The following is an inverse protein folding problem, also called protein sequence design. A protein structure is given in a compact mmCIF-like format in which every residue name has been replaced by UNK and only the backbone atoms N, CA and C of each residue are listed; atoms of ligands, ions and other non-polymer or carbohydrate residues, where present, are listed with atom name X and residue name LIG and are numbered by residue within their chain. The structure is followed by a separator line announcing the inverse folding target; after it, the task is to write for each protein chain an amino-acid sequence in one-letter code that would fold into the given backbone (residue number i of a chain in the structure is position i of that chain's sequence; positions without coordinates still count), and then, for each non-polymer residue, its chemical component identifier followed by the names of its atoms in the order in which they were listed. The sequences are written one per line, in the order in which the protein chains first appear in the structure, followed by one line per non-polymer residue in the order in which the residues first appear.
data_IF_505359356719
#
_entry.id   IF_505359356719
#
_cell.length_a   1.000
_cell.length_b   1.000
_cell.length_c   1.000
_cell.angle_alpha   90.00
_cell.angle_beta   90.00
_cell.angle_gamma   90.00
#
_symmetry.space_group_name_H-M   'P 1'
#
loop_
_entity.id
_entity.type
_entity.pdbx_description
1 polymer ?
#
# COMPACT_ATOMS: atom_id res chain seq x y z
N UNK A 1 54.19 9.82 64.99
CA UNK A 1 54.05 9.57 63.45
C UNK A 1 53.26 10.82 62.88
N UNK A 2 54.07 11.63 62.27
CA UNK A 2 53.34 13.31 61.84
C UNK A 2 52.62 12.91 61.03
N UNK A 3 51.73 14.02 61.19
CA UNK A 3 50.50 14.72 60.50
C UNK A 3 50.76 14.94 58.69
N UNK A 4 50.05 15.13 57.96
CA UNK A 4 50.30 16.28 56.78
C UNK A 4 48.96 15.82 55.87
N UNK A 5 47.86 16.98 55.45
CA UNK A 5 47.34 17.47 54.50
C UNK A 5 47.62 17.18 52.96
N UNK A 6 47.05 16.91 52.56
CA UNK A 6 46.48 17.51 50.74
C UNK A 6 45.17 17.53 50.12
N UNK A 7 43.68 18.24 49.71
CA UNK A 7 43.00 17.96 48.92
C UNK A 7 43.38 18.66 47.39
N UNK A 8 42.37 19.26 46.60
CA UNK A 8 41.21 17.70 45.74
C UNK A 8 41.74 18.40 44.28
N UNK A 9 40.70 17.16 43.48
CA UNK A 9 40.37 17.36 42.32
C UNK A 9 39.84 16.84 41.05
N UNK A 10 38.42 16.76 40.54
CA UNK A 10 37.97 16.55 39.38
C UNK A 10 37.78 15.21 39.32
N UNK A 11 36.33 15.04 39.64
CA UNK A 11 35.48 14.29 38.86
C UNK A 11 35.21 14.08 37.48
N UNK A 12 35.75 13.86 36.74
CA UNK A 12 35.21 13.95 35.43
C UNK A 12 33.42 13.52 35.05
N UNK A 13 32.37 14.32 35.05
CA UNK A 13 30.95 13.97 34.68
C UNK A 13 31.82 14.04 33.07
N UNK A 14 31.29 12.78 32.43
CA UNK A 14 30.70 12.61 30.82
C UNK A 14 29.82 13.40 30.41
N UNK A 15 29.47 14.27 29.93
CA UNK A 15 28.42 15.29 29.01
C UNK A 15 27.74 13.85 28.22
N UNK A 16 26.45 13.86 28.81
CA UNK A 16 25.32 13.10 27.68
C UNK A 16 24.90 14.40 27.02
N UNK A 17 25.87 13.99 25.95
CA UNK A 17 25.09 15.01 24.33
C UNK A 17 23.49 14.60 24.02
N UNK A 18 22.44 15.59 24.94
CA UNK A 18 21.59 15.44 24.21
C UNK A 18 21.32 16.30 22.69
N UNK A 19 21.55 15.38 21.81
CA UNK A 19 21.01 15.58 20.13
C UNK A 19 19.74 15.60 20.07
N UNK A 20 19.80 17.00 19.72
CA UNK A 20 18.64 17.89 19.21
C UNK A 20 17.43 16.51 18.48
N UNK A 21 15.99 16.45 18.29
CA UNK A 21 15.61 15.68 17.29
C UNK A 21 15.92 16.35 16.15
N UNK A 22 16.23 15.58 15.07
CA UNK A 22 16.69 16.40 14.00
C UNK A 22 15.05 16.43 13.26
N UNK A 23 15.44 18.04 12.31
CA UNK A 23 14.39 18.89 11.56
C UNK A 23 14.09 18.13 10.88
N UNK A 24 12.84 17.28 10.35
CA UNK A 24 12.63 16.74 9.56
C UNK A 24 11.80 17.99 8.82
N UNK A 25 12.62 18.67 7.89
CA UNK A 25 12.03 19.62 7.01
C UNK A 25 11.28 18.72 6.24
N UNK A 26 9.98 19.00 6.13
CA UNK A 26 9.09 18.62 4.83
C UNK A 26 9.58 20.04 3.83
N UNK A 27 9.48 19.72 3.11
CA UNK A 27 9.39 20.04 1.77
C UNK A 27 8.71 20.17 1.11
N UNK A 28 7.32 20.80 1.41
CA UNK A 28 6.18 21.08 0.90
C UNK A 28 5.34 22.59 1.55
N UNK A 29 5.33 23.94 0.94
CA UNK A 29 4.47 24.53 1.34
C UNK A 29 5.04 25.83 2.11
N UNK A 30 5.30 26.86 1.99
CA UNK A 30 4.95 28.08 2.66
C UNK A 30 3.71 28.57 3.42
N UNK A 31 3.79 29.03 4.43
CA UNK A 31 2.39 29.18 5.49
C UNK A 31 1.18 28.62 5.72
N UNK A 32 0.32 27.73 5.78
CA UNK A 32 -0.77 27.42 6.68
C UNK A 32 -0.42 27.38 8.06
N UNK A 33 -0.48 28.60 9.01
CA UNK A 33 -0.83 28.61 10.63
C UNK A 33 -2.08 28.01 10.77
N UNK A 34 -2.13 27.06 11.70
CA UNK A 34 -3.12 26.42 11.92
C UNK A 34 -3.19 25.83 13.49
N UNK A 35 -3.84 26.36 14.48
CA UNK A 35 -2.95 25.29 15.92
C UNK A 35 -3.59 24.70 15.68
N UNK A 36 -3.18 22.88 16.03
CA UNK A 36 -3.23 21.88 16.25
C UNK A 36 -3.20 21.73 17.91
N UNK A 37 -4.58 21.31 18.48
CA UNK A 37 -4.46 21.21 20.40
C UNK A 37 -3.52 19.78 20.34
N UNK A 38 -2.29 20.01 21.31
CA UNK A 38 -1.15 19.30 21.68
C UNK A 38 -1.76 17.60 22.11
N UNK A 39 -2.60 16.88 21.36
CA UNK A 39 -2.94 15.40 21.52
C UNK A 39 -1.83 14.50 21.61
N UNK A 40 -1.30 13.76 22.95
CA UNK A 40 0.05 13.66 23.66
C UNK A 40 -0.59 11.75 23.25
N UNK A 41 -1.58 11.69 22.69
CA UNK A 41 -1.97 10.12 22.76
C UNK A 41 -1.57 9.35 21.23
N UNK A 42 -0.37 8.62 21.20
CA UNK A 42 0.21 7.63 20.15
C UNK A 42 -1.27 7.30 19.17
N UNK A 43 -2.14 6.55 20.10
CA UNK A 43 -3.72 5.76 20.07
C UNK A 43 -4.85 6.97 18.95
N UNK A 44 -4.60 8.19 19.36
CA UNK A 44 -5.35 9.15 18.64
C UNK A 44 -5.11 9.81 18.10
N UNK A 45 -3.47 9.82 17.48
CA UNK A 45 -2.62 10.48 16.40
C UNK A 45 -2.81 9.33 15.34
N UNK A 46 -2.37 7.80 16.12
CA UNK A 46 -2.67 6.95 14.90
C UNK A 46 -4.47 6.86 14.28
N UNK A 47 -5.38 6.75 15.04
CA UNK A 47 -6.84 7.19 14.61
C UNK A 47 -6.58 8.30 14.05
N UNK A 48 -6.37 9.38 14.03
CA UNK A 48 -6.62 10.64 13.13
C UNK A 48 -5.70 10.39 11.66
N UNK A 49 -4.27 9.61 11.77
CA UNK A 49 -3.82 8.88 10.72
C UNK A 49 -4.29 8.77 10.08
N UNK A 50 -5.67 7.15 10.08
CA UNK A 50 -5.77 6.23 10.07
C UNK A 50 -7.52 6.91 9.41
N UNK A 51 -7.84 8.15 9.98
CA UNK A 51 -9.35 8.90 9.48
C UNK A 51 -8.95 9.52 8.26
N UNK A 52 -7.66 10.13 7.91
CA UNK A 52 -7.29 10.83 7.50
C UNK A 52 -6.91 10.12 5.82
N UNK A 53 -6.49 8.97 5.58
CA UNK A 53 -6.17 7.67 5.07
C UNK A 53 -7.39 7.08 3.88
N UNK A 54 -8.34 8.17 3.81
CA UNK A 54 -9.55 7.77 2.93
C UNK A 54 -8.67 8.03 1.29
N UNK A 55 -7.41 8.07 0.73
CA UNK A 55 -7.16 8.56 0.13
C UNK A 55 -5.73 7.85 -0.52
N UNK A 56 -5.63 6.71 0.11
CA UNK A 56 -4.33 5.59 -0.95
C UNK A 56 -4.96 3.26 -0.66
N UNK A 57 -5.16 3.42 -1.70
CA UNK A 57 -5.95 2.21 -1.43
C UNK A 57 -4.64 1.35 -2.42
N UNK A 58 -3.29 1.16 -2.37
CA UNK A 58 -2.71 0.17 -2.18
C UNK A 58 -2.24 -0.49 -0.47
N UNK A 59 -3.13 -1.44 -0.37
CA UNK A 59 -2.63 -1.79 0.36
C UNK A 59 -2.33 -3.14 0.80
N UNK A 60 -1.01 -3.13 0.92
CA UNK A 60 -0.79 -5.22 2.07
C UNK A 60 -1.75 -5.41 2.84
N UNK A 61 -2.35 -6.42 3.00
CA UNK A 61 -3.46 -6.96 3.86
C UNK A 61 -4.50 -5.94 4.26
N UNK A 62 -5.87 -5.87 2.34
CA UNK A 62 -7.01 -4.98 2.84
C UNK A 62 -7.28 -6.07 3.63
N UNK A 63 -8.53 -5.03 4.50
CA UNK A 63 -9.29 -5.50 5.88
C UNK A 63 -10.17 -6.52 4.76
N UNK A 64 -9.86 -8.16 5.38
CA UNK A 64 -11.08 -8.43 4.85
C UNK A 64 -12.13 -8.97 6.07
N UNK A 65 -12.75 -10.16 5.63
CA UNK A 65 -13.38 -11.03 6.71
C UNK A 65 -12.85 -12.21 7.27
N UNK A 66 -13.51 -13.12 7.60
CA UNK A 66 -12.84 -13.91 8.21
C UNK A 66 -12.77 -14.98 7.33
N UNK A 67 -13.56 -15.36 6.19
CA UNK A 67 -13.64 -15.92 5.28
C UNK A 67 -11.99 -15.70 4.00
N UNK A 68 -11.72 -14.35 4.36
CA UNK A 68 -10.47 -13.82 3.73
C UNK A 68 -11.24 -13.15 2.42
N UNK A 69 -12.49 -13.00 2.42
CA UNK A 69 -13.35 -11.91 1.56
C UNK A 69 -13.17 -10.72 1.60
N UNK A 70 -12.56 -9.49 0.41
CA UNK A 70 -12.34 -7.62 1.19
C UNK A 70 -13.94 -7.44 1.13
N UNK A 71 -13.48 -6.38 2.23
CA UNK A 71 -14.79 -5.66 2.57
C UNK A 71 -14.83 -4.56 1.46
N UNK A 72 -16.18 -4.53 0.59
CA UNK A 72 -16.33 -3.23 -0.69
C UNK A 72 -15.96 -2.00 -0.19
N UNK A 73 -15.15 -1.23 -0.83
CA UNK A 73 -15.02 -0.14 -0.63
C UNK A 73 -16.68 0.55 -1.22
N UNK A 74 -16.90 2.53 -0.54
CA UNK A 74 -18.23 2.78 -0.80
C UNK A 74 -18.65 2.83 -3.03
N UNK A 75 -19.56 2.63 -2.86
CA UNK A 75 -19.78 1.89 -4.70
C UNK A 75 -18.95 1.04 -5.45
N UNK A 76 -18.08 0.16 -4.22
CA UNK A 76 -17.92 -0.62 -4.97
C UNK A 76 -18.72 -2.71 -5.18
N UNK A 77 -18.83 -2.61 -6.49
CA UNK A 77 -19.67 -4.08 -6.66
C UNK A 77 -18.40 -4.95 -6.95
N UNK A 78 -18.46 -6.47 -6.47
CA UNK A 78 -18.45 -7.54 -6.70
C UNK A 78 -18.21 -7.98 -8.33
N UNK A 79 -17.17 -8.42 -8.87
CA UNK A 79 -17.68 -8.70 -10.06
C UNK A 79 -17.17 -10.12 -10.28
N UNK A 80 -16.31 -10.51 -9.86
CA UNK A 80 -15.57 -12.03 -10.16
C UNK A 80 -15.15 -12.66 -9.24
N UNK A 81 -14.87 -13.70 -9.09
CA UNK A 81 -14.22 -14.45 -7.75
C UNK A 81 -13.43 -15.50 -8.50
N UNK A 82 -12.17 -15.78 -8.59
CA UNK A 82 -11.62 -16.97 -9.10
C UNK A 82 -10.78 -17.81 -8.54
N UNK A 83 -10.89 -18.78 -8.21
CA UNK A 83 -9.81 -19.83 -7.45
C UNK A 83 -8.72 -20.62 -8.09
N UNK A 84 -7.47 -20.99 -7.28
CA UNK A 84 -6.80 -21.93 -8.19
C UNK A 84 -5.51 -20.83 -8.40
N UNK A 85 -5.27 -19.81 -8.23
CA UNK A 85 -4.35 -18.65 -9.11
C UNK A 85 -3.11 -19.10 -7.81
N UNK A 86 -1.87 -18.54 -8.73
CA UNK A 86 -0.51 -18.04 -8.11
C UNK A 86 -0.29 -16.64 -8.40
N UNK A 87 -0.24 -16.14 -7.36
CA UNK A 87 0.89 -14.50 -7.39
C UNK A 87 2.03 -14.83 -7.05
N UNK A 88 2.90 -13.94 -7.79
CA UNK A 88 4.39 -13.51 -7.97
C UNK A 88 4.63 -12.23 -7.97
N UNK A 89 4.48 -11.56 -6.66
CA UNK A 89 4.59 -9.78 -6.88
C UNK A 89 6.45 -9.47 -6.32
N UNK A 90 6.84 -8.53 -6.73
CA UNK A 90 7.58 -7.62 -5.87
C UNK A 90 7.73 -6.25 -5.88
N UNK A 91 7.89 -5.75 -4.88
CA UNK A 91 7.94 -4.38 -4.64
C UNK A 91 8.99 -3.66 -5.12
N UNK A 92 8.91 -2.55 -6.22
CA UNK A 92 9.93 -1.77 -6.49
C UNK A 92 10.90 -0.72 -5.47
N UNK A 93 11.83 -0.84 -6.02
CA UNK A 93 13.17 -0.53 -4.44
C UNK A 93 13.05 -1.26 -3.44
N UNK A 94 12.38 -2.70 -3.71
CA UNK A 94 12.93 -3.55 -2.35
C UNK A 94 13.21 -4.74 -2.76
N UNK A 95 13.97 -5.60 -1.55
CA UNK A 95 13.98 -6.91 -1.84
C UNK A 95 12.99 -7.79 -1.46
N UNK A 96 11.77 -7.16 -0.88
CA UNK A 96 10.41 -7.61 -1.14
C UNK A 96 9.69 -8.99 -2.18
N UNK A 97 9.65 -9.79 -1.93
CA UNK A 97 8.98 -10.52 -2.51
C UNK A 97 8.22 -11.11 -1.84
N UNK A 98 6.60 -11.36 -2.84
CA UNK A 98 5.59 -12.13 -2.39
C UNK A 98 5.47 -12.90 -3.35
N UNK A 99 4.70 -13.91 -2.84
CA UNK A 99 4.50 -15.58 -3.67
C UNK A 99 3.96 -16.20 -2.73
N UNK A 100 2.80 -16.64 -3.71
CA UNK A 100 1.70 -17.65 -3.41
C UNK A 100 0.74 -18.47 -3.85
N UNK A 101 0.14 -19.23 -3.83
CA UNK A 101 -1.28 -20.07 -4.01
C UNK A 101 -2.80 -18.92 -3.56
N UNK A 102 -3.55 -18.73 -4.10
CA UNK A 102 -4.79 -18.04 -3.49
C UNK A 102 -5.80 -18.11 -4.35
N UNK A 103 -6.79 -17.25 -4.17
CA UNK A 103 -8.03 -16.91 -4.92
C UNK A 103 -8.13 -15.35 -4.75
N UNK A 104 -8.32 -14.61 -6.12
CA UNK A 104 -8.59 -13.35 -6.95
C UNK A 104 -10.22 -12.95 -6.53
N UNK A 105 -10.49 -11.79 -6.05
CA UNK A 105 -11.61 -10.68 -6.02
C UNK A 105 -11.32 -9.87 -7.31
N UNK A 106 -11.75 -9.80 -8.52
CA UNK A 106 -12.36 -8.73 -9.10
C UNK A 106 -13.88 -8.49 -8.50
N UNK A 107 -13.38 -6.81 -8.55
CA UNK A 107 -14.54 -5.80 -8.04
C UNK A 107 -14.32 -4.71 -9.22
N UNK A 108 -15.20 -3.65 -9.23
CA UNK A 108 -15.14 -2.49 -9.99
C UNK A 108 -14.28 -1.47 -9.91
N UNK A 109 -13.53 -1.50 -9.15
CA UNK A 109 -12.36 -0.67 -8.40
C UNK A 109 -11.01 -1.20 -8.68
N UNK A 110 -11.04 -2.80 -7.92
CA UNK A 110 -9.59 -3.04 -7.78
C UNK A 110 -9.63 -4.62 -8.46
N UNK A 111 -8.50 -5.80 -7.75
CA UNK A 111 -8.27 -6.77 -7.74
C UNK A 111 -7.55 -6.97 -6.52
N UNK A 112 -8.26 -7.60 -5.60
CA UNK A 112 -7.51 -8.66 -4.21
C UNK A 112 -7.25 -9.65 -4.65
N UNK A 113 -6.34 -9.88 -4.07
CA UNK A 113 -5.54 -11.15 -4.49
C UNK A 113 -5.29 -11.52 -2.99
N UNK A 114 -6.01 -13.29 -2.55
CA UNK A 114 -5.66 -13.09 -1.15
C UNK A 114 -4.91 -14.82 -1.13
N UNK A 115 -3.87 -14.93 -0.70
CA UNK A 115 -3.11 -15.75 -0.08
C UNK A 115 -3.63 -17.00 0.44
N UNK A 116 -3.32 -18.17 0.12
CA UNK A 116 -3.36 -19.46 1.06
C UNK A 116 -2.35 -19.99 1.93
N UNK A 117 -2.58 -19.94 2.60
CA UNK A 117 -1.57 -20.26 4.03
C UNK A 117 -1.83 -19.90 5.42
N UNK A 118 -1.34 -20.02 6.61
CA UNK A 118 -1.75 -19.73 7.66
C UNK A 118 -0.27 -19.34 8.20
N UNK A 119 0.13 -18.03 8.57
CA UNK A 119 1.82 -17.58 9.04
C UNK A 119 2.56 -16.89 7.93
N UNK A 120 1.70 -15.93 6.66
CA UNK A 120 2.40 -15.43 5.87
C UNK A 120 1.91 -14.09 6.58
N UNK A 121 2.88 -12.74 6.56
CA UNK A 121 3.13 -12.07 7.06
C UNK A 121 1.70 -11.28 5.53
N UNK A 122 1.95 -11.30 4.48
CA UNK A 122 1.04 -10.72 3.95
C UNK A 122 -0.02 -11.98 3.04
N UNK A 123 -1.44 -11.76 3.97
CA UNK A 123 -2.26 -12.49 3.59
C UNK A 123 -2.91 -11.72 2.52
N UNK A 124 -3.46 -10.82 1.99
CA UNK A 124 -3.82 -10.01 0.98
C UNK A 124 -3.12 -9.12 0.32
N UNK A 125 -3.52 -8.43 -1.24
CA UNK A 125 -2.52 -8.10 -2.24
C UNK A 125 -3.56 -7.02 -2.63
N UNK A 126 -3.38 -5.66 -2.35
CA UNK A 126 -4.28 -4.79 -3.51
C UNK A 126 -4.00 -4.13 -4.50
N UNK A 127 -4.66 -4.38 -5.47
CA UNK A 127 -4.07 -3.92 -6.92
C UNK A 127 -5.47 -3.12 -7.58
N UNK A 128 -4.73 -1.24 -7.44
CA UNK A 128 -6.29 -0.69 -8.10
C UNK A 128 -6.37 -0.68 -9.77
N UNK A 129 -7.12 -0.92 -9.82
CA UNK A 129 -7.09 -1.00 -12.02
C UNK A 129 -7.10 0.26 -12.74
N UNK A 130 -7.35 1.55 -11.37
CA UNK A 130 -6.86 2.36 -12.23
C UNK A 130 -5.36 2.93 -12.35
N UNK A 131 -4.58 2.09 -11.31
CA UNK A 131 -2.91 2.39 -11.28
C UNK A 131 -2.22 1.42 -12.12
N UNK A 132 -2.82 0.72 -12.23
CA UNK A 132 -2.62 -0.73 -13.30
C UNK A 132 -1.96 -0.21 -14.25
N UNK A 133 -0.93 -0.90 -15.13
CA UNK A 133 -0.48 -0.29 -16.30
C UNK A 133 0.32 -1.43 -16.60
N UNK A 134 0.86 -1.80 -18.27
CA UNK A 134 1.64 -2.57 -18.67
C UNK A 134 0.84 -3.90 -18.13
N UNK A 135 -0.37 -3.76 -18.89
CA UNK A 135 -1.00 -4.90 -18.75
C UNK A 135 -0.87 -6.13 -19.83
N UNK A 136 0.00 -7.21 -19.63
CA UNK A 136 0.34 -7.79 -21.01
C UNK A 136 -0.60 -9.26 -20.25
N UNK A 137 -0.93 -10.70 -21.54
CA UNK A 137 -1.60 -11.55 -20.46
C UNK A 137 0.00 -12.30 -21.84
N UNK A 138 0.00 -13.61 -21.41
CA UNK A 138 0.91 -14.38 -21.75
C UNK A 138 0.23 -15.34 -21.90
N UNK A 139 -0.01 -16.12 -23.22
CA UNK A 139 -0.49 -17.67 -23.33
C UNK A 139 0.25 -18.21 -24.39
N UNK A 140 1.46 -18.79 -22.90
CA UNK A 140 2.27 -19.95 -23.89
C UNK A 140 1.54 -21.05 -24.53
N UNK A 141 2.30 -21.80 -25.28
CA UNK A 141 1.62 -22.98 -26.30
C UNK A 141 1.93 -24.58 -24.87
N UNK A 142 2.66 -24.03 -24.07
CA UNK A 142 3.08 -24.65 -23.05
C UNK A 142 3.26 -24.45 -21.44
N UNK A 143 2.50 -24.51 -20.34
CA UNK A 143 2.11 -24.32 -19.09
C UNK A 143 1.12 -23.02 -18.68
N UNK A 144 1.00 -22.61 -18.04
CA UNK A 144 0.11 -22.08 -17.41
C UNK A 144 0.02 -20.08 -18.06
N UNK A 145 -1.82 -19.91 -18.33
CA UNK A 145 -1.63 -18.36 -18.76
C UNK A 145 -0.88 -17.79 -18.01
N UNK A 146 -0.48 -16.39 -17.77
CA UNK A 146 -0.41 -14.87 -16.83
C UNK A 146 -0.89 -13.80 -17.29
N UNK A 147 -1.29 -13.41 -16.26
CA UNK A 147 -1.06 -11.87 -16.16
C UNK A 147 -0.51 -11.31 -15.89
N UNK A 148 0.34 -10.47 -16.74
CA UNK A 148 1.96 -9.82 -15.87
C UNK A 148 1.69 -8.12 -15.76
N UNK A 149 1.61 -7.63 -14.79
CA UNK A 149 2.25 -5.94 -15.18
C UNK A 149 2.70 -5.23 -14.00
N UNK A 150 1.87 -4.01 -14.13
CA UNK A 150 2.75 -3.67 -12.73
C UNK A 150 1.78 -2.23 -12.40
N UNK A 151 1.88 -1.84 -11.12
CA UNK A 151 0.65 -0.85 -10.38
C UNK A 151 1.33 -0.09 -9.52
N UNK A 152 1.42 1.51 -10.11
CA UNK A 152 1.90 2.57 -9.60
C UNK A 152 1.68 2.64 -8.46
N UNK A 153 2.52 3.16 -7.49
CA UNK A 153 1.91 3.78 -6.07
C UNK A 153 1.84 4.48 -5.73
N UNK A 154 0.29 5.17 -5.28
CA UNK A 154 -0.08 6.27 -4.71
C UNK A 154 0.59 6.80 -3.88
N UNK A 155 0.80 8.59 -3.89
CA UNK A 155 1.00 9.17 -2.92
C UNK A 155 0.99 8.75 -1.50
N UNK A 156 1.14 8.52 -0.22
CA UNK A 156 1.28 8.37 1.34
C UNK A 156 0.70 6.91 1.16
N UNK A 157 0.87 5.79 0.19
CA UNK A 157 0.60 4.30 0.44
C UNK A 157 1.26 3.83 0.78
N UNK A 158 2.65 4.21 1.12
CA UNK A 158 4.30 3.98 2.05
C UNK A 158 4.67 2.96 1.02
N UNK A 159 4.07 2.63 -0.48
CA UNK A 159 4.76 1.96 -0.98
C UNK A 159 5.78 3.31 -1.82
N UNK A 160 7.02 3.31 -2.39
CA UNK A 160 7.74 4.14 -3.23
C UNK A 160 7.43 4.47 -4.72
N UNK A 161 7.44 3.34 -5.03
CA UNK A 161 7.37 3.34 -6.52
C UNK A 161 6.71 2.19 -6.87
N UNK A 162 5.88 1.78 -6.53
CA UNK A 162 4.80 0.67 -6.90
C UNK A 162 5.29 -0.87 -6.55
N UNK A 163 4.56 -2.04 -7.23
CA UNK A 163 4.65 -3.45 -7.25
C UNK A 163 4.48 -3.61 -8.48
N UNK A 164 5.62 -5.06 -9.07
CA UNK A 164 5.47 -5.29 -10.56
C UNK A 164 4.42 -7.32 -10.20
N UNK A 165 3.23 -7.05 -10.71
CA UNK A 165 2.59 -8.48 -10.55
C UNK A 165 2.98 -9.46 -11.34
N UNK A 166 2.57 -10.39 -11.48
CA UNK A 166 2.36 -11.98 -11.95
C UNK A 166 1.64 -12.93 -11.49
N UNK A 167 0.14 -12.96 -12.08
CA UNK A 167 -0.44 -13.87 -11.48
C UNK A 167 -1.23 -14.92 -13.04
N UNK A 168 -0.68 -15.96 -12.19
CA UNK A 168 -0.62 -17.52 -13.05
C UNK A 168 -2.26 -17.73 -13.36
N UNK A 169 -2.95 -18.35 -13.85
CA UNK A 169 -4.21 -19.40 -14.09
C UNK A 169 -3.86 -20.82 -14.37
N UNK A 170 -3.68 -21.21 -12.64
CA UNK A 170 -3.25 -22.38 -12.92
C UNK A 170 -4.01 -23.59 -13.48
N UNK A 171 -5.98 -23.53 -13.14
CA UNK A 171 -7.10 -24.34 -13.80
C UNK A 171 -8.00 -23.49 -14.69
N UNK A 172 -7.05 -22.66 -15.73
CA UNK A 172 -7.65 -21.70 -17.01
C UNK A 172 -8.50 -21.29 -16.60
N UNK A 173 -10.02 -20.92 -17.75
CA UNK A 173 -10.79 -19.56 -17.10
C UNK A 173 -10.34 -17.90 -17.20
N UNK A 174 -9.16 -18.10 -17.85
CA UNK A 174 -8.77 -16.33 -18.33
C UNK A 174 -9.54 -15.94 -18.82
N UNK A 175 -10.12 -16.78 -20.19
CA UNK A 175 -10.74 -15.96 -21.12
C UNK A 175 -12.27 -15.35 -20.74
N UNK A 176 -12.70 -15.83 -19.68
CA UNK A 176 -13.68 -15.26 -18.79
C UNK A 176 -13.57 -14.11 -17.84
N UNK A 177 -12.09 -14.48 -17.18
CA UNK A 177 -11.60 -12.83 -16.54
C UNK A 177 -11.31 -12.16 -17.04
N UNK A 178 -10.72 -11.93 -18.56
CA UNK A 178 -10.34 -10.95 -19.58
C UNK A 178 -11.18 -10.30 -20.01
N UNK A 179 -12.21 -11.21 -20.33
CA UNK A 179 -13.27 -10.07 -20.96
C UNK A 179 -14.42 -8.98 -19.73
N UNK A 180 -14.32 -9.62 -18.58
CA UNK A 180 -14.45 -8.62 -17.32
C UNK A 180 -13.13 -7.86 -17.05
N UNK A 181 -11.98 -8.02 -16.78
CA UNK A 181 -10.82 -7.25 -16.09
C UNK A 181 -10.60 -6.13 -17.27
N UNK A 182 -10.45 -6.25 -18.82
CA UNK A 182 -9.96 -5.18 -19.90
C UNK A 182 -11.27 -4.04 -19.70
N UNK A 183 -12.44 -4.30 -19.90
CA UNK A 183 -13.28 -3.13 -19.83
C UNK A 183 -13.43 -2.13 -18.28
N UNK A 184 -13.42 -3.01 -17.36
CA UNK A 184 -13.48 -2.58 -16.21
C UNK A 184 -11.73 -1.74 -15.52
N UNK A 185 -10.82 -2.30 -16.24
CA UNK A 185 -9.29 -1.24 -16.39
C UNK A 185 -9.80 0.35 -17.57
N UNK A 186 -10.05 0.20 -18.28
CA UNK A 186 -10.62 1.34 -19.18
C UNK A 186 -11.70 2.07 -18.48
N UNK A 187 -12.32 1.36 -18.18
CA UNK A 187 -13.40 2.44 -17.57
C UNK A 187 -12.75 3.28 -16.24
N UNK A 188 -12.18 2.19 -15.12
CA UNK A 188 -11.35 3.02 -13.95
C UNK A 188 -10.21 4.00 -14.16
N UNK A 189 -9.71 3.99 -15.31
CA UNK A 189 -8.31 4.72 -15.99
C UNK A 189 -10.13 5.95 -16.74
N UNK A 190 -10.48 6.10 -17.25
CA UNK A 190 -11.27 7.12 -17.80
C UNK A 190 -11.90 7.62 -16.54
N UNK A 191 -12.66 7.24 -15.37
CA UNK A 191 -13.10 7.75 -14.42
C UNK A 191 -12.37 8.99 -13.65
N UNK A 192 -10.80 8.18 -13.28
CA UNK A 192 -9.80 8.71 -12.76
C UNK A 192 -9.41 10.01 -13.73
N UNK A 193 -9.60 9.98 -14.67
CA UNK A 193 -9.19 11.39 -16.06
C UNK A 193 -10.39 12.67 -15.25
N UNK A 194 -11.77 12.39 -15.35
CA UNK A 194 -12.36 13.23 -14.90
C UNK A 194 -12.55 13.41 -13.55
N UNK A 195 -12.02 13.11 -12.83
CA UNK A 195 -12.44 13.48 -11.05
C UNK A 195 -10.72 14.29 -11.44
N UNK A 196 -9.87 14.03 -12.10
CA UNK A 196 -8.65 15.02 -12.12
C UNK A 196 -8.66 16.18 -12.76
N UNK A 197 -10.26 16.31 -13.74
CA UNK A 197 -9.96 17.04 -14.37
C UNK A 197 -11.00 18.44 -14.53
N UNK A 198 -11.82 18.15 -12.94
CA UNK A 198 -12.69 18.94 -12.79
C UNK A 198 -11.78 20.26 -11.84
N UNK A 199 -11.80 21.79 -12.46
CA UNK A 199 -10.84 22.56 -11.43
C UNK A 199 -11.86 22.83 -10.39
N UNK A 200 -10.91 23.68 -9.71
CA UNK A 200 -11.47 24.45 -8.53
C UNK A 200 -12.54 25.40 -9.00
N UNK A 201 -13.62 25.20 -9.43
CA UNK A 201 -14.50 26.27 -9.69
C UNK A 201 -15.72 26.23 -8.69
N UNK A 202 -15.28 27.12 -7.54
CA UNK A 202 -16.49 26.99 -6.63
C UNK A 202 -16.24 27.49 -5.71
N UNK A 203 -15.30 28.40 -5.93
CA UNK A 203 -15.05 29.55 -3.99
C UNK A 203 -14.58 30.82 -5.17
N UNK A 204 -15.65 31.64 -5.33
CA UNK A 204 -15.17 33.27 -5.41
C UNK A 204 -16.94 33.06 -4.79
#
# INVERSE_FOLDING_TARGET
MKNGWETPTHGNTVPVQTEAPARISCLYCGKATTWLPALRSAHIVLLYLALLDTAAWMALNPPCDTSGRPFPLEGETFVLLRKSLSLETKIVGTSLKIKGRGLLFLTSHRIVFVLEGRNIPVRAVDFPLHLMHEEEFKQPIFGANKLVGVVQALPGSGLIEGLSFTIKFNDGGCGTFLGLFHPLVAYARALNVETVAEPIQGMM
#
